data_IF_472832001821
#
_entry.id   IF_472832001821
#
_cell.length_a   1.000
_cell.length_b   1.000
_cell.length_c   1.000
_cell.angle_alpha   90.00
_cell.angle_beta   90.00
_cell.angle_gamma   90.00
#
_symmetry.space_group_name_H-M   'P 1'
#
loop_
_entity.id
_entity.type
_entity.pdbx_description
1 polymer ?
#
# COMPACT_ATOMS: atom_id res chain seq x y z
N UNK A 1 -23.01 19.17 0.65
CA UNK A 1 -22.07 19.91 -0.08
C UNK A 1 -21.16 20.39 0.76
N UNK A 2 -19.80 20.18 0.18
CA UNK A 2 -18.24 20.55 0.86
C UNK A 2 -18.56 22.09 1.35
N UNK A 3 -18.71 21.91 2.59
CA UNK A 3 -18.68 23.29 3.29
C UNK A 3 -17.26 23.34 3.78
N UNK A 4 -17.02 24.64 3.37
CA UNK A 4 -15.98 25.86 4.09
C UNK A 4 -14.33 25.40 4.14
N UNK A 5 -14.20 24.12 3.38
CA UNK A 5 -12.80 23.89 3.03
C UNK A 5 -12.10 22.81 2.34
N UNK A 6 -12.09 23.42 0.82
CA UNK A 6 -11.70 22.27 -0.07
C UNK A 6 -10.36 21.63 0.47
N UNK A 7 -9.60 22.07 0.91
CA UNK A 7 -8.46 21.22 1.54
C UNK A 7 -8.50 20.34 2.19
N UNK A 8 -9.20 20.81 3.71
CA UNK A 8 -9.62 19.60 4.82
C UNK A 8 -10.23 18.22 4.23
N UNK A 9 -11.38 18.43 3.35
CA UNK A 9 -11.83 17.37 2.73
C UNK A 9 -10.83 16.68 2.05
N UNK A 10 -10.21 17.27 1.07
CA UNK A 10 -9.07 16.30 0.03
C UNK A 10 -8.05 16.09 1.58
N UNK A 11 -7.77 16.27 2.14
CA UNK A 11 -6.70 15.88 3.20
C UNK A 11 -7.57 14.70 4.14
N UNK A 12 -8.70 15.19 4.57
CA UNK A 12 -9.21 13.41 4.70
C UNK A 12 -9.24 12.66 4.18
N UNK A 13 -10.04 12.80 2.66
CA UNK A 13 -9.54 11.59 1.78
C UNK A 13 -9.06 11.10 1.33
N UNK A 14 -7.89 11.81 1.07
CA UNK A 14 -6.18 11.16 1.37
C UNK A 14 -5.94 10.40 2.10
N UNK A 15 -6.00 10.90 3.30
CA UNK A 15 -5.25 10.11 4.78
C UNK A 15 -5.89 8.92 4.76
N UNK A 16 -7.35 9.11 4.59
CA UNK A 16 -8.24 7.48 4.38
C UNK A 16 -7.56 6.47 3.65
N UNK A 17 -7.19 6.92 2.08
CA UNK A 17 -6.95 6.43 1.14
C UNK A 17 -5.34 5.66 1.50
N UNK A 18 -4.43 6.99 1.91
CA UNK A 18 -3.55 6.47 2.51
C UNK A 18 -2.64 5.59 3.08
N UNK A 19 -3.66 5.23 4.06
CA UNK A 19 -3.95 4.15 5.69
C UNK A 19 -4.35 2.92 5.19
N UNK A 20 -5.45 3.23 3.99
CA UNK A 20 -5.61 1.50 3.20
C UNK A 20 -4.67 1.15 2.61
N UNK A 21 -4.12 2.03 2.15
CA UNK A 21 -2.55 1.47 1.19
C UNK A 21 -1.34 0.79 2.16
N UNK A 22 -1.30 1.83 3.02
CA UNK A 22 -0.18 1.12 3.65
C UNK A 22 -0.41 0.15 4.25
N UNK A 23 -1.43 -0.34 4.64
CA UNK A 23 -1.95 -1.69 5.37
C UNK A 23 -1.84 -2.58 4.35
N UNK A 24 -2.12 -2.84 3.01
CA UNK A 24 -1.91 -3.88 1.88
C UNK A 24 -0.41 -3.71 1.35
N UNK A 25 0.24 -2.46 1.53
CA UNK A 25 2.00 -2.47 1.29
C UNK A 25 2.58 -3.37 2.05
N UNK A 26 2.25 -2.96 3.11
CA UNK A 26 2.73 -3.78 4.77
C UNK A 26 2.94 -5.34 4.43
N UNK A 27 1.66 -5.55 3.90
CA UNK A 27 1.56 -7.44 3.79
C UNK A 27 2.18 -7.27 2.91
N UNK A 28 2.22 -7.18 1.14
CA UNK A 28 3.10 -6.79 -0.07
C UNK A 28 4.64 -7.45 0.40
N UNK A 29 5.00 -6.28 1.04
CA UNK A 29 6.44 -6.63 1.14
C UNK A 29 6.98 -7.43 2.12
N UNK A 30 6.16 -7.61 3.02
CA UNK A 30 6.20 -9.15 4.16
C UNK A 30 6.40 -10.85 3.10
N UNK A 31 5.45 -10.95 1.92
CA UNK A 31 5.41 -11.45 1.26
C UNK A 31 6.74 -11.71 0.42
N UNK A 32 6.91 -10.76 -0.31
CA UNK A 32 8.04 -10.42 -1.25
C UNK A 32 9.20 -10.99 -0.37
N UNK A 33 9.48 -10.49 0.73
CA UNK A 33 10.60 -11.09 1.39
C UNK A 33 10.54 -12.48 1.92
N UNK A 34 9.37 -12.95 2.04
CA UNK A 34 9.52 -14.50 2.21
C UNK A 34 9.35 -15.50 0.90
N UNK A 35 8.87 -15.10 -0.25
CA UNK A 35 9.06 -15.61 -1.52
C UNK A 35 11.04 -15.24 -1.79
N UNK A 36 11.27 -14.60 -1.62
CA UNK A 36 12.47 -14.59 -1.83
C UNK A 36 13.80 -15.12 -1.31
N UNK A 37 13.28 -15.18 0.26
CA UNK A 37 14.06 -16.16 1.19
C UNK A 37 13.89 -17.36 0.70
N UNK A 38 12.64 -18.03 0.29
CA UNK A 38 12.35 -19.32 0.34
C UNK A 38 12.53 -19.91 -1.23
N UNK A 39 12.25 -19.70 -2.44
CA UNK A 39 12.32 -19.05 -3.58
C UNK A 39 13.71 -19.16 -4.16
N UNK A 40 13.77 -18.89 -5.54
CA UNK A 40 14.43 -18.15 -6.26
C UNK A 40 14.99 -17.00 -6.13
N UNK A 41 16.11 -15.60 -6.69
CA UNK A 41 15.88 -14.56 -6.59
C UNK A 41 15.85 -14.02 -8.15
N UNK A 42 15.49 -14.84 -8.34
CA UNK A 42 14.92 -14.34 -10.24
C UNK A 42 13.38 -14.18 -10.07
N UNK A 43 12.86 -13.55 -10.58
CA UNK A 43 11.17 -13.48 -10.30
C UNK A 43 10.45 -13.78 -11.14
N UNK A 44 11.67 -14.24 -12.33
CA UNK A 44 10.69 -15.13 -13.14
C UNK A 44 10.85 -16.75 -12.78
N UNK A 45 11.49 -17.26 -12.15
CA UNK A 45 11.57 -18.34 -11.92
C UNK A 45 11.25 -18.37 -10.35
N UNK A 46 10.23 -17.46 -10.23
CA UNK A 46 10.13 -17.94 -8.60
C UNK A 46 8.38 -17.33 -8.39
N UNK A 47 7.41 -18.11 -9.15
CA UNK A 47 5.71 -17.96 -9.28
C UNK A 47 5.13 -18.05 -7.59
#
# INVERSE_FOLDING_TARGET
MAGHSQFKNIMYRKGAQDAKRAKIFSKLIREVTVATKTGLPDPEMNP
#
